data_IF_081518923240
#
_entry.id   IF_081518923240
#
_cell.length_a   1.000
_cell.length_b   1.000
_cell.length_c   1.000
_cell.angle_alpha   90.00
_cell.angle_beta   90.00
_cell.angle_gamma   90.00
#
_symmetry.space_group_name_H-M   'P 1'
#
loop_
_entity.id
_entity.type
_entity.pdbx_description
1 polymer ?
#
# COMPACT_ATOMS: atom_id res chain seq x y z
N UNK A 1 -35.15 -5.48 -9.13
CA UNK A 1 -33.77 -5.77 -8.40
C UNK A 1 -33.36 -7.18 -9.58
N UNK A 2 -33.97 -7.53 -10.59
CA UNK A 2 -33.26 -8.83 -11.33
C UNK A 2 -31.71 -8.01 -12.24
N UNK A 3 -32.32 -7.00 -13.05
CA UNK A 3 -30.93 -6.24 -13.65
C UNK A 3 -29.92 -5.93 -13.13
N UNK A 4 -29.54 -5.75 -11.96
CA UNK A 4 -28.67 -5.04 -10.79
C UNK A 4 -27.88 -6.58 -10.04
N UNK A 5 -28.77 -7.85 -9.99
CA UNK A 5 -27.95 -9.01 -9.74
C UNK A 5 -28.05 -9.51 -8.03
N UNK A 6 -27.87 -10.42 -7.83
CA UNK A 6 -28.21 -10.81 -6.02
C UNK A 6 -26.63 -10.38 -5.40
N UNK A 7 -26.80 -9.86 -4.24
CA UNK A 7 -25.94 -9.65 -3.17
C UNK A 7 -25.17 -10.18 -2.48
N UNK A 8 -24.18 -10.81 -2.37
CA UNK A 8 -23.05 -10.30 -2.87
C UNK A 8 -22.43 -10.70 -4.50
N UNK A 9 -22.15 -9.80 -5.39
CA UNK A 9 -21.76 -10.24 -6.92
C UNK A 9 -20.38 -10.54 -6.51
N UNK A 10 -19.56 -11.15 -7.32
CA UNK A 10 -18.20 -11.08 -7.33
C UNK A 10 -17.47 -9.70 -7.88
N UNK A 11 -18.11 -9.21 -8.30
CA UNK A 11 -17.81 -7.72 -9.09
C UNK A 11 -17.40 -6.86 -7.86
N UNK A 12 -18.38 -7.13 -6.97
CA UNK A 12 -18.52 -5.13 -5.82
C UNK A 12 -17.30 -5.98 -4.62
N UNK A 13 -16.54 -7.28 -5.18
CA UNK A 13 -15.21 -7.85 -4.06
C UNK A 13 -14.03 -6.45 -4.69
N UNK A 14 -13.38 -5.89 -3.60
CA UNK A 14 -12.49 -5.06 -3.80
C UNK A 14 -11.07 -5.97 -3.79
N UNK A 15 -10.11 -6.18 -5.04
CA UNK A 15 -9.44 -6.62 -5.17
C UNK A 15 -8.02 -6.07 -4.93
N UNK A 16 -6.74 -6.43 -4.44
CA UNK A 16 -5.59 -6.24 -4.14
C UNK A 16 -4.30 -6.93 -4.84
N UNK A 17 -3.21 -6.91 -5.51
CA UNK A 17 -2.79 -7.04 -5.84
C UNK A 17 -1.13 -5.93 -5.13
N UNK A 18 0.00 -7.22 -5.18
CA UNK A 18 0.97 -6.70 -4.18
C UNK A 18 2.50 -7.30 -4.87
N UNK A 19 3.38 -6.10 -5.21
CA UNK A 19 4.60 -6.52 -5.62
C UNK A 19 5.85 -6.31 -5.37
N UNK A 20 6.65 -6.92 -5.21
CA UNK A 20 7.82 -6.31 -5.64
C UNK A 20 9.33 -6.92 -5.83
N UNK A 21 10.24 -6.35 -6.28
CA UNK A 21 11.16 -6.74 -6.95
C UNK A 21 12.54 -6.27 -6.09
N UNK A 22 13.56 -6.87 -5.93
CA UNK A 22 14.89 -7.14 -5.17
C UNK A 22 16.30 -7.39 -5.70
N UNK A 23 16.73 -5.98 -5.68
CA UNK A 23 18.46 -6.18 -6.24
C UNK A 23 19.32 -6.42 -5.60
N UNK A 24 20.22 -7.68 -5.47
CA UNK A 24 21.79 -7.20 -4.19
C UNK A 24 22.53 -6.06 -5.06
N UNK A 25 22.79 -5.63 -4.81
CA UNK A 25 23.96 -4.70 -5.43
C UNK A 25 25.25 -4.91 -4.87
N UNK A 26 25.40 -5.82 -3.70
CA UNK A 26 27.01 -6.18 -3.33
C UNK A 26 26.55 -7.45 -2.09
N UNK A 27 27.80 -8.18 -1.66
CA UNK A 27 27.51 -9.08 -0.60
C UNK A 27 26.71 -8.61 0.53
N UNK A 28 26.66 -7.32 1.08
CA UNK A 28 25.91 -7.31 2.09
C UNK A 28 24.73 -6.06 1.65
N UNK A 29 24.77 -5.47 0.75
CA UNK A 29 23.74 -4.48 0.19
C UNK A 29 22.45 -5.04 -0.90
N UNK A 30 21.20 -4.77 -0.51
CA UNK A 30 20.32 -5.05 -1.43
C UNK A 30 19.34 -3.87 -1.66
N UNK A 31 19.01 -3.43 -2.84
CA UNK A 31 18.07 -2.87 -2.94
C UNK A 31 16.73 -2.90 -3.47
N UNK A 32 15.32 -2.09 -3.00
CA UNK A 32 14.05 -3.15 -3.73
C UNK A 32 13.30 -2.08 -4.17
N UNK A 33 12.65 -2.32 -4.91
CA UNK A 33 11.77 -1.84 -5.04
C UNK A 33 9.99 -2.59 -5.47
N UNK A 34 8.88 -2.04 -4.47
CA UNK A 34 7.74 -2.39 -4.27
C UNK A 34 6.67 -1.89 -4.34
N UNK A 35 5.52 -2.21 -4.61
CA UNK A 35 3.90 -1.41 -4.32
C UNK A 35 2.97 -2.65 -4.41
N UNK A 36 1.84 -1.29 -4.42
CA UNK A 36 0.73 -2.43 -4.06
C UNK A 36 -0.65 -1.41 -4.95
N UNK A 37 -1.46 -2.34 -5.86
CA UNK A 37 -2.35 -1.77 -6.52
C UNK A 37 -3.95 -2.41 -5.97
N UNK A 38 -5.24 -1.76 -5.38
CA UNK A 38 -6.19 -1.48 -4.92
C UNK A 38 -7.22 -1.08 -5.53
N UNK A 39 -8.05 -1.62 -6.15
CA UNK A 39 -9.13 -1.77 -6.97
C UNK A 39 -10.20 -0.88 -6.02
N UNK A 40 -10.83 -0.02 -6.55
CA UNK A 40 -11.88 0.70 -5.86
C UNK A 40 -13.19 -0.28 -5.69
N UNK A 41 -14.04 0.18 -4.53
CA UNK A 41 -14.42 -0.47 -3.84
C UNK A 41 -15.83 0.32 -4.31
N UNK A 42 -17.30 -0.45 -4.52
CA UNK A 42 -18.62 0.21 -4.87
C UNK A 42 -18.85 1.25 -3.99
N UNK A 43 -19.43 2.64 -4.48
CA UNK A 43 -19.52 3.25 -3.15
C UNK A 43 -20.93 3.27 -2.84
N UNK A 44 -21.19 3.00 -1.67
CA UNK A 44 -22.50 2.91 -0.77
C UNK A 44 -23.04 4.82 -0.71
N UNK A 45 -22.22 5.46 -0.74
CA UNK A 45 -22.20 7.24 0.10
C UNK A 45 -22.21 7.53 -1.37
N UNK A 46 -22.65 9.07 -1.45
CA UNK A 46 -22.88 10.08 -2.44
C UNK A 46 -21.61 11.05 -1.47
N UNK A 47 -21.55 12.21 -2.54
CA UNK A 47 -20.29 13.19 -2.11
C UNK A 47 -20.72 14.12 -0.44
N UNK A 48 -21.99 13.81 -0.09
CA UNK A 48 -22.48 14.17 1.07
C UNK A 48 -22.86 13.76 2.19
N UNK A 49 -22.24 12.50 1.81
CA UNK A 49 -22.41 10.92 2.87
C UNK A 49 -23.47 10.84 3.30
N UNK A 50 -24.67 10.91 2.23
CA UNK A 50 -25.66 10.10 2.03
C UNK A 50 -25.66 9.15 1.53
N UNK A 51 -26.80 8.07 1.82
CA UNK A 51 -26.65 6.83 1.58
C UNK A 51 -27.36 7.34 -0.06
N UNK A 52 -26.68 6.53 -1.22
CA UNK A 52 -27.46 6.34 -2.45
C UNK A 52 -28.45 5.58 -2.78
N UNK A 53 -29.43 6.17 -3.70
CA UNK A 53 -30.37 5.60 -3.74
C UNK A 53 -30.31 4.12 -4.70
N UNK A 54 -31.32 3.46 -4.36
CA UNK A 54 -31.47 2.37 -5.33
C UNK A 54 -31.13 2.33 -7.20
N UNK A 55 -31.21 3.53 -7.58
CA UNK A 55 -31.02 3.46 -9.10
C UNK A 55 -29.64 4.12 -8.57
N UNK A 56 -28.55 4.79 -8.53
CA UNK A 56 -27.72 4.82 -8.29
C UNK A 56 -26.25 4.02 -7.63
N UNK A 57 -27.36 3.29 -7.23
CA UNK A 57 -26.31 1.54 -6.88
C UNK A 57 -25.58 1.23 -8.10
N UNK A 58 -24.21 0.80 -7.37
CA UNK A 58 -23.35 -0.22 -8.58
C UNK A 58 -22.97 0.77 -9.85
N UNK A 59 -23.52 1.73 -9.72
CA UNK A 59 -23.24 3.05 -10.40
C UNK A 59 -21.69 3.50 -10.92
N UNK A 60 -21.29 3.52 -9.59
CA UNK A 60 -19.68 4.19 -9.55
C UNK A 60 -19.04 3.25 -8.11
N UNK A 61 -17.89 3.69 -8.57
CA UNK A 61 -16.63 3.28 -7.41
C UNK A 61 -15.87 4.05 -7.33
N UNK A 62 -14.91 3.68 -6.29
CA UNK A 62 -13.83 4.37 -5.95
C UNK A 62 -12.67 4.76 -6.77
N UNK A 63 -11.61 5.41 -6.77
CA UNK A 63 -10.38 5.23 -8.16
C UNK A 63 -9.63 4.28 -7.52
N UNK A 64 -8.97 3.68 -8.44
CA UNK A 64 -8.23 2.60 -8.40
C UNK A 64 -6.47 3.50 -7.06
N UNK A 65 -6.24 3.05 -5.99
CA UNK A 65 -5.70 2.94 -5.15
C UNK A 65 -3.84 2.20 -5.67
N UNK A 66 -2.81 3.11 -5.94
CA UNK A 66 -1.63 2.24 -5.73
C UNK A 66 -0.79 3.51 -4.88
N UNK A 67 0.32 2.67 -4.86
CA UNK A 67 1.51 3.02 -4.10
C UNK A 67 2.68 2.43 -4.94
N UNK A 68 4.30 3.22 -4.98
CA UNK A 68 5.29 2.46 -5.01
C UNK A 68 6.26 2.99 -4.06
N UNK A 69 6.87 2.23 -3.63
CA UNK A 69 7.75 2.02 -2.37
C UNK A 69 9.15 1.65 -2.70
N UNK A 70 10.09 2.23 -2.04
CA UNK A 70 11.88 1.60 -1.85
C UNK A 70 12.49 1.61 -1.02
N UNK A 71 13.41 0.47 -1.34
CA UNK A 71 13.84 0.47 -0.07
C UNK A 71 15.51 -0.23 -0.09
N UNK A 72 16.26 -0.03 0.94
CA UNK A 72 17.84 0.10 0.87
C UNK A 72 17.91 -1.08 2.45
N UNK A 73 18.46 -2.06 2.09
CA UNK A 73 19.13 -2.90 3.17
C UNK A 73 20.38 -3.71 3.43
N UNK A 74 20.75 -3.25 4.43
CA UNK A 74 22.65 -3.37 5.00
C UNK A 74 22.73 -4.45 5.88
N UNK A 75 23.46 -5.85 4.99
CA UNK A 75 23.45 -6.79 6.33
C UNK A 75 24.88 -6.87 6.35
N UNK A 76 25.17 -6.73 7.68
CA UNK A 76 26.60 -7.50 8.33
C UNK A 76 26.47 -8.48 9.69
N UNK A 77 27.33 -9.39 8.84
CA UNK A 77 27.82 -10.39 10.29
C UNK A 77 29.35 -10.19 10.59
N UNK A 78 29.06 -10.21 12.08
CA UNK A 78 30.03 -10.06 12.84
C UNK A 78 30.62 -11.80 13.48
N UNK A 79 30.67 -12.95 12.99
CA UNK A 79 30.74 -13.94 14.07
C UNK A 79 29.33 -14.55 13.95
N UNK A 80 28.97 -14.72 15.53
CA UNK A 80 27.57 -15.41 15.44
C UNK A 80 26.77 -13.63 15.73
N UNK A 81 27.19 -12.60 15.54
CA UNK A 81 26.06 -11.30 15.70
C UNK A 81 26.05 -11.03 14.01
N UNK A 82 24.96 -10.45 13.58
CA UNK A 82 24.16 -9.80 12.67
C UNK A 82 24.00 -8.34 12.88
N UNK A 83 24.22 -7.43 12.04
CA UNK A 83 23.53 -6.25 11.97
C UNK A 83 23.07 -6.03 10.66
N UNK A 84 21.80 -5.59 10.91
CA UNK A 84 21.05 -4.92 9.73
C UNK A 84 20.29 -3.88 9.58
N UNK A 85 20.30 -3.23 9.13
CA UNK A 85 20.24 -1.79 8.42
C UNK A 85 19.26 -1.44 7.54
N UNK A 86 18.14 -1.28 7.42
CA UNK A 86 16.79 -0.85 6.78
C UNK A 86 16.65 0.45 6.50
N UNK A 87 16.34 1.29 5.49
CA UNK A 87 15.79 2.18 5.05
C UNK A 87 15.32 2.57 3.88
N UNK A 88 14.14 2.92 3.82
CA UNK A 88 13.29 3.14 2.76
C UNK A 88 12.41 3.95 2.62
N UNK A 89 11.71 4.33 1.76
CA UNK A 89 10.57 5.34 2.11
C UNK A 89 9.14 4.89 0.82
N UNK A 90 7.85 4.73 2.05
CA UNK A 90 6.61 4.17 1.29
C UNK A 90 6.01 5.64 0.40
N UNK A 91 5.65 5.29 -0.57
CA UNK A 91 4.72 6.06 -1.17
C UNK A 91 5.74 7.49 -2.01
N UNK A 92 6.67 6.86 -3.24
CA UNK A 92 7.34 7.20 -3.47
C UNK A 92 6.23 8.39 -4.23
N UNK A 93 5.81 7.23 -5.09
CA UNK A 93 4.25 7.80 -6.01
C UNK A 93 3.33 7.10 -5.56
N UNK A 94 1.95 7.69 -5.92
CA UNK A 94 0.90 6.88 -5.45
C UNK A 94 -0.37 7.81 -4.82
N UNK A 95 -1.29 7.14 -5.15
CA UNK A 95 -2.71 7.64 -3.94
C UNK A 95 -2.97 6.66 -3.20
N UNK A 96 -2.42 6.24 -1.92
CA UNK A 96 -2.54 5.82 -1.07
C UNK A 96 -3.92 5.87 -0.06
N UNK A 97 -4.93 5.16 0.07
CA UNK A 97 -6.34 5.48 0.76
C UNK A 97 -5.81 5.92 2.10
N UNK A 98 -7.03 6.53 2.53
CA UNK A 98 -6.49 7.23 4.20
C UNK A 98 -6.03 6.04 5.12
N UNK A 99 -6.81 4.55 5.17
CA UNK A 99 -6.57 3.54 5.22
C UNK A 99 -5.73 2.89 5.31
N UNK A 100 -4.89 2.97 3.95
CA UNK A 100 -3.61 2.53 3.93
C UNK A 100 -2.55 3.64 4.57
N UNK A 101 -2.83 4.62 4.52
CA UNK A 101 -1.80 5.71 5.38
C UNK A 101 -1.60 5.26 6.89
N UNK A 102 -0.75 4.42 7.13
CA UNK A 102 -0.68 4.21 8.26
C UNK A 102 -0.16 5.40 9.66
N UNK A 103 -1.09 5.99 10.01
CA UNK A 103 -0.86 7.27 11.11
C UNK A 103 0.13 6.61 12.22
N UNK A 104 1.34 6.09 12.12
CA UNK A 104 2.24 5.87 13.13
C UNK A 104 4.07 6.79 12.73
N UNK A 105 3.87 7.37 11.46
CA UNK A 105 4.86 8.17 11.50
C UNK A 105 4.62 9.62 11.70
N UNK A 106 5.85 9.91 12.49
CA UNK A 106 5.99 11.41 12.90
C UNK A 106 5.94 12.09 12.08
N UNK A 107 6.20 11.76 10.82
CA UNK A 107 6.64 12.71 9.45
C UNK A 107 5.98 12.42 8.16
N UNK A 108 5.64 13.88 8.07
CA UNK A 108 4.34 13.32 5.93
C UNK A 108 5.43 14.11 5.47
N UNK A 109 5.83 14.03 4.29
CA UNK A 109 5.91 14.36 3.47
C UNK A 109 5.01 14.82 2.14
N UNK A 110 5.36 15.66 1.33
CA UNK A 110 4.17 16.17 0.29
C UNK A 110 3.80 15.13 -0.12
N UNK A 111 2.47 14.40 -0.60
CA UNK A 111 1.62 13.34 -1.43
C UNK A 111 2.07 12.10 -0.20
N UNK A 112 1.57 12.28 1.09
CA UNK A 112 1.95 11.33 2.27
C UNK A 112 3.19 10.14 1.48
N UNK A 113 4.28 10.86 1.35
CA UNK A 113 5.54 10.16 1.08
C UNK A 113 5.75 10.03 2.77
N UNK A 114 6.23 8.75 3.05
CA UNK A 114 6.69 8.29 4.55
C UNK A 114 8.16 7.25 4.89
N UNK A 115 9.32 8.38 5.34
CA UNK A 115 10.12 7.77 5.09
C UNK A 115 10.44 6.77 6.30
N UNK A 116 11.10 5.93 6.39
CA UNK A 116 11.19 4.69 7.40
C UNK A 116 13.12 4.40 7.57
N UNK A 117 13.19 3.66 8.66
CA UNK A 117 14.39 3.33 8.68
C UNK A 117 14.39 2.07 10.30
N UNK A 118 15.51 1.76 10.44
CA UNK A 118 15.58 0.28 11.08
C UNK A 118 16.84 -0.16 11.57
N UNK A 119 17.02 -0.34 12.44
CA UNK A 119 18.64 -1.14 13.33
C UNK A 119 18.31 -1.91 13.77
N UNK A 120 18.50 -3.34 13.60
CA UNK A 120 18.29 -4.54 13.84
C UNK A 120 19.76 -5.41 14.42
N UNK A 121 19.18 -5.93 15.71
CA UNK A 121 20.73 -6.56 15.96
C UNK A 121 20.10 -8.64 16.61
N UNK A 122 21.24 -9.34 15.91
CA UNK A 122 20.95 -10.61 16.14
C UNK A 122 22.05 -10.63 17.64
N UNK A 123 22.37 -11.11 18.48
CA UNK A 123 23.09 -11.62 19.45
C UNK A 123 23.18 -12.87 19.40
#
# INVERSE_FOLDING_TARGET
MPEKGKVPSLYDVPHQLGGALSYQLTTRSSFSVGGMLRSGKVRFLNEDYEPLSVDDFREKREPLNYRVDVGYSYRKSFGEKLLLLRLGVYNVVGNPSEGDILSFYSVHWRGNCLPYGSISFKF
#
